data_IF_878815395183
#
_entry.id   IF_878815395183
#
_cell.length_a   1.000
_cell.length_b   1.000
_cell.length_c   1.000
_cell.angle_alpha   90.00
_cell.angle_beta   90.00
_cell.angle_gamma   90.00
#
_symmetry.space_group_name_H-M   'P 1'
#
loop_
_entity.id
_entity.type
_entity.pdbx_description
1 polymer ?
#
# COMPACT_ATOMS: atom_id res chain seq x y z
N UNK A 1 -27.28 -25.42 -22.53
CA UNK A 1 -27.81 -24.65 -20.99
C UNK A 1 -27.08 -22.97 -21.39
N UNK A 2 -27.80 -21.96 -20.78
CA UNK A 2 -27.39 -20.72 -21.42
C UNK A 2 -26.37 -20.11 -20.29
N UNK A 3 -25.37 -19.52 -20.28
CA UNK A 3 -24.75 -19.43 -18.91
C UNK A 3 -25.60 -18.27 -19.03
N UNK A 4 -26.44 -17.72 -17.93
CA UNK A 4 -26.64 -16.70 -17.32
C UNK A 4 -25.60 -15.38 -16.95
N UNK A 5 -25.24 -14.87 -18.00
CA UNK A 5 -24.51 -13.36 -16.83
C UNK A 5 -25.18 -12.64 -16.22
N UNK A 6 -26.04 -12.59 -14.87
CA UNK A 6 -26.70 -12.68 -13.96
C UNK A 6 -25.58 -12.11 -13.12
N UNK A 7 -25.83 -10.95 -12.42
CA UNK A 7 -25.15 -10.82 -11.49
C UNK A 7 -26.48 -9.91 -10.84
N UNK A 8 -26.48 -10.69 -9.36
CA UNK A 8 -27.41 -10.78 -8.20
C UNK A 8 -26.87 -9.68 -7.39
N UNK A 9 -27.55 -8.63 -6.84
CA UNK A 9 -27.45 -7.13 -5.89
C UNK A 9 -28.22 -8.21 -4.48
N UNK A 10 -27.09 -8.62 -3.67
CA UNK A 10 -27.95 -8.74 -2.59
C UNK A 10 -28.03 -7.40 -1.24
N UNK A 11 -27.29 -7.00 -1.15
CA UNK A 11 -27.04 -5.59 -0.64
C UNK A 11 -26.24 -4.25 -0.75
N UNK A 12 -26.44 -3.46 -0.18
CA UNK A 12 -25.80 -2.20 -0.30
C UNK A 12 -25.32 -2.04 1.32
N UNK A 13 -23.77 -1.80 1.09
CA UNK A 13 -23.11 -1.84 2.54
C UNK A 13 -22.00 -0.79 2.24
N UNK A 14 -21.68 -0.08 3.74
CA UNK A 14 -20.04 1.02 3.44
C UNK A 14 -19.39 0.02 3.40
N UNK A 15 -18.15 1.20 2.14
CA UNK A 15 -16.89 -0.03 1.66
C UNK A 15 -16.26 -0.12 2.85
N UNK A 16 -16.12 0.35 4.18
CA UNK A 16 -15.45 0.04 5.35
C UNK A 16 -15.51 -1.17 5.89
N UNK A 17 -16.91 -1.31 5.43
CA UNK A 17 -17.47 -3.04 5.69
C UNK A 17 -16.97 -3.91 5.24
N UNK A 18 -16.15 -3.75 4.44
CA UNK A 18 -15.70 -5.04 3.49
C UNK A 18 -14.34 -4.74 3.98
N UNK A 19 -13.75 -6.03 4.15
CA UNK A 19 -12.17 -6.21 4.72
C UNK A 19 -11.35 -6.35 3.01
N UNK A 20 -10.47 -5.68 2.74
CA UNK A 20 -9.60 -5.58 1.69
C UNK A 20 -8.90 -6.95 1.65
N UNK A 21 -8.69 -7.47 2.29
CA UNK A 21 -8.04 -8.84 2.82
C UNK A 21 -9.13 -9.86 1.62
N UNK A 22 -10.45 -9.71 1.44
CA UNK A 22 -11.40 -10.29 1.03
C UNK A 22 -11.15 -10.22 -0.77
N UNK A 23 -10.70 -8.76 -1.12
CA UNK A 23 -10.43 -8.90 -2.94
C UNK A 23 -9.53 -9.44 -2.97
N UNK A 24 -10.07 -10.22 -4.84
CA UNK A 24 -9.03 -10.71 -4.99
C UNK A 24 -8.82 -9.91 -6.88
N UNK A 25 -10.32 -10.37 -7.49
CA UNK A 25 -9.64 -9.70 -9.18
C UNK A 25 -11.01 -8.17 -9.77
N UNK A 26 -10.30 -7.82 -10.12
CA UNK A 26 -11.34 -6.32 -10.40
C UNK A 26 -11.66 -6.48 -12.21
N UNK A 27 -13.36 -6.84 -12.21
CA UNK A 27 -13.58 -6.89 -13.47
C UNK A 27 -14.62 -5.41 -14.18
N UNK A 28 -14.16 -4.23 -15.04
CA UNK A 28 -14.86 -3.61 -15.77
C UNK A 28 -16.04 -4.33 -16.51
N UNK A 29 -17.62 -3.53 -16.11
CA UNK A 29 -18.36 -4.26 -16.72
C UNK A 29 -19.26 -3.40 -17.87
N UNK A 30 -19.37 -3.92 -18.94
CA UNK A 30 -20.06 -3.10 -19.86
C UNK A 30 -21.15 -3.83 -20.36
N UNK A 31 -22.52 -3.08 -20.53
CA UNK A 31 -23.98 -3.50 -20.17
C UNK A 31 -24.59 -3.93 -21.45
N UNK A 32 -24.84 -4.88 -21.78
CA UNK A 32 -25.79 -5.37 -22.92
C UNK A 32 -26.29 -4.62 -23.08
N UNK A 33 -27.07 -4.48 -24.73
CA UNK A 33 -27.84 -3.85 -25.26
C UNK A 33 -29.31 -3.49 -24.00
N UNK A 34 -29.38 -4.20 -23.97
CA UNK A 34 -31.09 -4.65 -22.65
C UNK A 34 -30.67 -3.96 -21.60
N UNK A 35 -29.65 -4.47 -20.52
CA UNK A 35 -28.94 -3.95 -19.62
C UNK A 35 -28.39 -2.41 -19.40
N UNK A 36 -28.66 -1.75 -20.41
CA UNK A 36 -28.04 -0.40 -20.31
C UNK A 36 -28.94 0.60 -19.19
N UNK A 37 -30.00 0.51 -19.48
CA UNK A 37 -30.82 0.98 -18.67
C UNK A 37 -30.75 1.17 -17.16
N UNK A 38 -30.84 -0.41 -16.27
CA UNK A 38 -30.48 -1.17 -15.16
C UNK A 38 -28.85 -0.67 -15.04
N UNK A 39 -28.34 -0.58 -15.99
CA UNK A 39 -26.90 -0.47 -15.56
C UNK A 39 -26.68 1.05 -15.17
N UNK A 40 -27.11 2.40 -15.87
CA UNK A 40 -27.24 3.52 -15.73
C UNK A 40 -27.66 3.95 -14.31
N UNK A 41 -28.85 3.29 -13.90
CA UNK A 41 -29.91 3.48 -12.94
C UNK A 41 -28.58 2.93 -11.45
N UNK A 42 -28.24 1.63 -11.36
CA UNK A 42 -27.40 1.05 -10.73
C UNK A 42 -26.53 2.17 -10.31
N UNK A 43 -25.54 2.48 -11.10
CA UNK A 43 -24.41 2.75 -11.67
C UNK A 43 -24.54 4.44 -10.56
N UNK A 44 -25.72 5.40 -11.21
CA UNK A 44 -26.39 6.46 -10.03
C UNK A 44 -25.95 6.34 -8.94
N UNK A 45 -27.44 5.04 -8.23
CA UNK A 45 -27.81 4.40 -6.93
C UNK A 45 -26.07 4.48 -5.84
N UNK A 46 -25.26 3.87 -6.92
CA UNK A 46 -23.74 3.69 -6.28
C UNK A 46 -23.49 4.77 -6.02
N UNK A 47 -23.26 5.69 -6.80
CA UNK A 47 -22.84 7.25 -6.34
C UNK A 47 -23.25 8.27 -5.62
N UNK A 48 -24.35 8.06 -5.67
CA UNK A 48 -25.37 8.61 -4.99
C UNK A 48 -25.63 8.44 -3.31
N UNK A 49 -25.31 6.99 -2.94
CA UNK A 49 -25.11 6.18 -1.81
C UNK A 49 -23.94 6.25 -0.90
N UNK A 50 -22.91 6.45 -1.80
CA UNK A 50 -21.26 6.14 -1.45
C UNK A 50 -21.43 4.86 -0.97
N UNK A 51 -21.96 3.97 -1.34
CA UNK A 51 -22.03 2.40 -1.35
C UNK A 51 -21.66 1.58 -2.03
N UNK A 52 -21.00 0.15 -1.63
CA UNK A 52 -20.64 -0.96 -2.18
C UNK A 52 -21.92 -1.74 -2.54
N UNK A 53 -22.41 -2.45 -3.50
CA UNK A 53 -23.30 -3.41 -3.83
C UNK A 53 -22.75 -4.62 -3.25
N UNK A 54 -23.09 -5.41 -2.38
CA UNK A 54 -22.61 -7.04 -2.47
C UNK A 54 -23.28 -7.52 -3.30
N UNK A 55 -22.61 -8.82 -4.26
CA UNK A 55 -23.54 -9.24 -5.09
C UNK A 55 -22.84 -10.38 -5.68
N UNK A 56 -23.76 -11.89 -5.77
CA UNK A 56 -23.53 -13.30 -6.43
C UNK A 56 -23.15 -12.84 -7.80
N UNK A 57 -22.19 -13.93 -8.49
CA UNK A 57 -22.80 -13.68 -10.11
C UNK A 57 -21.80 -14.79 -10.16
N UNK A 58 -22.17 -15.48 -11.20
CA UNK A 58 -21.93 -16.90 -12.00
C UNK A 58 -20.56 -16.84 -13.01
N UNK A 59 -19.45 -16.54 -12.30
CA UNK A 59 -18.16 -16.89 -13.16
C UNK A 59 -17.56 -18.14 -13.26
N UNK A 60 -17.12 -18.13 -14.92
CA UNK A 60 -16.49 -19.30 -15.45
C UNK A 60 -17.67 -20.39 -14.62
N UNK A 61 -18.73 -20.79 -14.44
CA UNK A 61 -19.39 -22.19 -14.00
C UNK A 61 -19.21 -22.10 -12.64
N UNK A 62 -18.75 -21.26 -11.92
CA UNK A 62 -18.55 -21.24 -10.29
C UNK A 62 -19.45 -19.94 -10.00
N UNK A 63 -20.01 -19.82 -8.41
CA UNK A 63 -20.69 -19.16 -8.46
C UNK A 63 -19.76 -18.24 -7.31
N UNK A 64 -19.79 -16.86 -7.52
CA UNK A 64 -18.56 -16.21 -6.95
C UNK A 64 -19.34 -14.93 -6.34
N UNK A 65 -19.01 -14.58 -5.01
CA UNK A 65 -19.20 -13.32 -4.07
C UNK A 65 -18.22 -12.09 -4.82
N UNK A 66 -18.73 -11.14 -5.26
CA UNK A 66 -18.31 -9.77 -5.13
C UNK A 66 -18.95 -8.60 -4.39
N UNK A 67 -18.08 -7.15 -5.05
CA UNK A 67 -19.06 -5.92 -4.71
C UNK A 67 -19.47 -5.46 -5.90
N UNK A 68 -19.47 -4.73 -6.10
CA UNK A 68 -20.23 -3.28 -7.16
C UNK A 68 -19.50 -2.31 -6.73
N UNK A 69 -18.56 -1.28 -7.53
CA UNK A 69 -18.45 -0.19 -7.22
C UNK A 69 -18.56 0.74 -8.56
N UNK A 70 -18.35 1.85 -8.17
CA UNK A 70 -17.73 2.94 -9.28
C UNK A 70 -16.74 3.87 -9.33
N UNK A 71 -15.90 3.30 -10.67
CA UNK A 71 -14.97 3.83 -11.06
C UNK A 71 -14.84 4.62 -11.98
N UNK A 72 -14.07 5.43 -12.16
CA UNK A 72 -13.97 6.08 -13.81
C UNK A 72 -15.42 6.01 -14.27
N UNK A 73 -16.69 6.50 -13.89
CA UNK A 73 -17.76 6.48 -14.69
C UNK A 73 -17.84 4.54 -15.23
N UNK A 74 -17.59 3.88 -14.73
CA UNK A 74 -17.31 2.28 -14.91
C UNK A 74 -18.16 1.66 -13.77
N UNK A 75 -18.84 0.84 -13.85
CA UNK A 75 -19.03 -0.12 -12.76
C UNK A 75 -18.30 -1.28 -12.67
N UNK A 76 -17.39 -1.47 -11.69
CA UNK A 76 -16.45 -2.63 -11.42
C UNK A 76 -16.93 -3.96 -10.36
N UNK A 77 -16.84 -4.89 -10.70
CA UNK A 77 -16.90 -6.25 -10.33
C UNK A 77 -16.07 -6.69 -9.55
N UNK A 78 -15.39 -6.22 -8.34
CA UNK A 78 -14.61 -6.77 -7.80
C UNK A 78 -14.94 -7.81 -7.04
N UNK A 79 -14.18 -9.37 -7.19
CA UNK A 79 -14.77 -10.63 -6.79
C UNK A 79 -13.92 -10.58 -5.24
N UNK A 80 -14.57 -11.73 -4.46
CA UNK A 80 -13.89 -11.64 -3.09
C UNK A 80 -13.90 -13.19 -3.04
N UNK A 81 -13.18 -13.58 -2.10
CA UNK A 81 -12.82 -14.80 -1.28
C UNK A 81 -14.32 -14.83 -0.53
N UNK A 82 -14.87 -15.99 -0.43
CA UNK A 82 -16.00 -16.66 0.46
C UNK A 82 -15.00 -16.00 1.87
N UNK A 83 -15.76 -15.53 3.13
CA UNK A 83 -15.12 -15.01 4.48
C UNK A 83 -14.32 -16.47 5.03
N UNK A 84 -15.02 -17.52 5.13
CA UNK A 84 -14.79 -19.48 5.68
C UNK A 84 -13.12 -19.49 4.71
N UNK A 85 -13.03 -18.87 3.51
CA UNK A 85 -11.64 -19.44 2.87
C UNK A 85 -10.37 -18.42 3.71
N UNK A 86 -10.77 -17.57 4.28
CA UNK A 86 -9.49 -16.51 5.50
C UNK A 86 -9.35 -17.22 6.27
N UNK A 87 -8.30 -17.29 6.29
CA UNK A 87 -7.61 -18.42 7.79
C UNK A 87 -7.43 -17.08 8.69
N UNK A 88 -7.62 -17.49 10.14
CA UNK A 88 -7.11 -16.58 10.90
C UNK A 88 -5.74 -16.84 11.43
N UNK A 89 -4.65 -16.18 11.81
CA UNK A 89 -3.29 -17.05 12.29
C UNK A 89 -3.59 -17.54 13.40
N UNK A 90 -2.90 -18.60 13.01
CA UNK A 90 -2.40 -19.73 14.03
C UNK A 90 -1.33 -19.18 14.74
N UNK A 91 -0.37 -18.44 14.86
CA UNK A 91 0.54 -17.90 15.94
C UNK A 91 -0.16 -16.80 16.22
N UNK A 92 1.20 -16.66 17.48
CA UNK A 92 1.33 -15.65 18.44
C UNK A 92 2.38 -14.98 18.29
N UNK A 93 2.18 -12.89 17.95
CA UNK A 93 3.64 -11.98 17.57
C UNK A 93 4.30 -12.30 19.03
N UNK A 94 5.37 -12.07 19.50
CA UNK A 94 5.92 -11.92 20.64
C UNK A 94 6.67 -10.34 20.16
N UNK A 95 6.11 -9.68 20.78
CA UNK A 95 6.48 -8.38 20.91
C UNK A 95 7.15 -8.00 22.23
N UNK A 96 8.40 -7.45 21.89
CA UNK A 96 9.40 -6.58 22.77
C UNK A 96 8.72 -5.42 23.54
N UNK A 97 9.28 -5.05 24.47
CA UNK A 97 8.95 -4.19 24.97
C UNK A 97 9.03 -2.53 24.51
N UNK A 98 8.08 -1.81 24.21
CA UNK A 98 8.15 -0.81 23.09
C UNK A 98 8.61 0.41 24.41
N UNK A 99 9.51 1.26 23.69
CA UNK A 99 9.86 2.37 25.06
C UNK A 99 8.99 3.59 24.61
N UNK A 100 8.58 4.45 25.10
CA UNK A 100 7.82 5.73 25.19
C UNK A 100 8.86 6.69 24.02
N UNK A 101 9.66 6.93 24.04
CA UNK A 101 10.82 7.68 22.75
C UNK A 101 11.10 7.10 21.51
N UNK A 102 10.55 5.25 21.40
CA UNK A 102 10.82 5.00 20.23
C UNK A 102 9.57 5.46 19.83
N UNK A 103 8.61 4.64 20.44
CA UNK A 103 7.00 5.69 19.58
C UNK A 103 7.25 6.89 19.19
N UNK A 104 7.56 7.99 19.83
CA UNK A 104 7.62 9.06 19.68
C UNK A 104 8.49 9.40 18.21
N UNK A 105 9.67 8.65 18.23
CA UNK A 105 10.25 8.86 17.23
C UNK A 105 9.71 7.98 15.75
N UNK A 106 9.26 7.35 15.88
CA UNK A 106 8.49 6.12 14.84
C UNK A 106 7.04 7.17 14.25
N UNK A 107 6.74 7.81 15.14
CA UNK A 107 5.34 8.60 14.98
C UNK A 107 5.95 10.06 14.24
N UNK A 108 7.38 10.54 14.68
CA UNK A 108 7.98 11.67 13.53
C UNK A 108 8.28 10.99 11.89
N UNK A 109 8.40 9.36 12.34
CA UNK A 109 9.09 9.20 10.69
C UNK A 109 7.84 9.19 10.25
N UNK A 110 6.50 8.34 10.61
CA UNK A 110 5.23 8.69 9.77
C UNK A 110 4.70 9.86 9.03
N UNK A 111 4.64 11.00 10.09
CA UNK A 111 4.95 12.06 9.62
C UNK A 111 5.57 12.86 8.73
N UNK A 112 6.87 12.74 8.64
CA UNK A 112 7.68 12.98 7.39
C UNK A 112 7.86 11.90 6.51
N UNK A 113 7.28 10.96 6.59
CA UNK A 113 7.25 9.58 4.97
C UNK A 113 5.69 9.85 4.84
N UNK A 114 4.83 10.76 5.67
CA UNK A 114 3.68 11.15 4.88
C UNK A 114 3.10 12.01 3.69
N UNK A 115 2.47 11.61 2.53
CA UNK A 115 2.28 11.88 1.27
C UNK A 115 0.95 11.15 0.85
N UNK A 116 0.65 11.79 -0.47
CA UNK A 116 -0.31 11.49 -1.42
C UNK A 116 -0.10 10.09 -1.93
N UNK A 117 -0.66 9.12 -1.96
CA UNK A 117 0.01 7.71 -3.08
C UNK A 117 -0.41 8.34 -4.39
N UNK A 118 0.98 8.54 -5.05
CA UNK A 118 0.55 8.19 -6.64
C UNK A 118 1.43 6.89 -7.22
N UNK A 119 0.72 6.51 -8.15
CA UNK A 119 1.01 4.88 -8.13
C UNK A 119 2.35 5.32 -9.39
N UNK A 120 2.86 6.45 -10.07
CA UNK A 120 3.83 6.38 -10.64
C UNK A 120 5.19 6.98 -10.45
N UNK A 121 5.20 6.96 -8.86
CA UNK A 121 5.99 6.53 -8.01
C UNK A 121 6.70 5.53 -8.32
N UNK A 122 5.75 4.28 -7.97
CA UNK A 122 6.30 2.61 -8.18
C UNK A 122 6.68 2.13 -9.48
N UNK A 123 7.56 2.29 -9.85
CA UNK A 123 7.87 1.06 -10.92
C UNK A 123 8.58 -0.55 -10.93
N UNK A 124 8.30 -0.97 -11.94
CA UNK A 124 8.85 -2.30 -11.85
C UNK A 124 9.82 -2.58 -12.26
N UNK A 125 11.27 -2.39 -11.60
CA UNK A 125 12.38 -2.31 -12.04
C UNK A 125 12.89 -3.41 -11.99
N UNK A 126 12.33 -4.80 -11.92
CA UNK A 126 12.03 -5.92 -12.76
C UNK A 126 11.64 -6.31 -13.80
N UNK A 127 10.52 -6.11 -14.28
CA UNK A 127 9.97 -5.96 -15.52
C UNK A 127 10.82 -5.14 -16.61
N UNK A 128 11.63 -4.08 -16.38
CA UNK A 128 12.60 -3.08 -16.95
C UNK A 128 13.53 -4.09 -17.08
N UNK A 129 14.47 -4.69 -16.16
CA UNK A 129 15.18 -5.60 -16.22
C UNK A 129 15.41 -6.57 -17.21
N UNK A 130 14.17 -7.29 -17.24
CA UNK A 130 13.48 -8.40 -18.03
C UNK A 130 13.92 -7.75 -19.42
N UNK A 131 12.66 -7.02 -19.62
CA UNK A 131 12.36 -5.72 -20.64
C UNK A 131 13.74 -6.00 -21.85
N UNK A 132 14.73 -5.02 -20.43
CA UNK A 132 16.23 -4.77 -21.35
C UNK A 132 17.13 -6.28 -22.08
N UNK A 133 16.83 -7.03 -20.78
CA UNK A 133 17.62 -8.50 -21.11
C UNK A 133 17.31 -8.82 -22.54
N UNK A 134 15.55 -9.15 -22.73
CA UNK A 134 14.78 -9.62 -23.68
C UNK A 134 16.11 -8.64 -25.05
N UNK A 135 16.07 -7.62 -24.93
CA UNK A 135 15.93 -6.53 -26.20
C UNK A 135 17.76 -7.13 -26.50
N UNK A 136 18.41 -7.18 -25.54
CA UNK A 136 19.90 -6.90 -25.65
C UNK A 136 20.19 -8.42 -25.95
N UNK A 137 19.03 -9.81 -26.07
CA UNK A 137 19.27 -11.38 -26.69
C UNK A 137 18.48 -10.93 -28.06
N UNK A 138 17.72 -10.39 -28.40
CA UNK A 138 17.60 -10.06 -29.60
C UNK A 138 18.24 -9.44 -30.40
N UNK A 139 18.94 -8.68 -29.80
CA UNK A 139 19.84 -7.42 -30.74
C UNK A 139 21.28 -8.13 -30.86
N UNK A 140 21.41 -9.74 -30.61
CA UNK A 140 22.58 -10.17 -30.14
C UNK A 140 23.93 -10.00 -29.78
N UNK A 141 23.56 -9.33 -28.51
CA UNK A 141 24.17 -8.70 -27.21
C UNK A 141 24.73 -10.14 -25.92
N UNK A 142 26.08 -9.62 -25.76
CA UNK A 142 26.23 -10.85 -24.41
C UNK A 142 25.70 -10.03 -23.49
N UNK A 143 24.67 -10.90 -22.15
CA UNK A 143 24.05 -10.42 -21.21
C UNK A 143 25.46 -10.12 -20.18
N UNK A 144 25.42 -8.93 -19.81
CA UNK A 144 26.43 -9.02 -18.16
C UNK A 144 25.05 -9.39 -17.44
N UNK A 145 24.90 -10.21 -16.81
CA UNK A 145 24.98 -10.51 -15.57
C UNK A 145 25.01 -9.33 -14.18
N UNK A 146 23.49 -8.46 -14.08
CA UNK A 146 23.84 -7.74 -13.21
C UNK A 146 24.19 -8.24 -11.97
N UNK A 147 25.07 -8.02 -11.10
CA UNK A 147 25.07 -8.85 -9.71
C UNK A 147 23.68 -8.54 -8.98
N UNK A 148 22.26 -9.52 -8.73
CA UNK A 148 21.34 -9.33 -7.96
C UNK A 148 22.17 -9.17 -6.17
N UNK A 149 22.30 -8.11 -5.95
CA UNK A 149 22.56 -8.08 -4.55
C UNK A 149 21.85 -8.68 -3.41
N UNK A 150 21.94 -9.81 -3.16
CA UNK A 150 21.18 -11.23 -2.44
C UNK A 150 21.76 -10.36 -1.22
N UNK A 151 21.80 -9.13 -0.37
CA UNK A 151 21.93 -9.51 1.10
C UNK A 151 20.94 -9.58 1.85
N UNK A 152 21.25 -11.01 2.10
CA UNK A 152 20.88 -11.80 2.62
C UNK A 152 21.68 -11.34 3.95
N UNK A 153 21.73 -11.10 4.88
CA UNK A 153 22.73 -10.66 5.88
C UNK A 153 21.84 -10.96 7.64
N UNK A 154 22.10 -11.71 8.20
CA UNK A 154 21.25 -12.01 9.22
C UNK A 154 21.89 -11.45 10.72
N UNK A 155 22.02 -10.06 10.07
CA UNK A 155 22.79 -9.23 10.88
C UNK A 155 21.42 -8.39 11.85
N UNK A 156 21.17 -8.86 12.94
CA UNK A 156 19.95 -7.55 13.14
C UNK A 156 20.19 -6.31 13.28
N UNK A 157 19.83 -5.62 12.05
CA UNK A 157 19.93 -4.64 11.76
C UNK A 157 19.12 -3.40 12.67
N UNK A 158 20.14 -2.92 13.08
CA UNK A 158 19.39 -1.99 14.45
C UNK A 158 18.13 -0.73 13.60
N UNK A 159 17.43 -1.19 13.35
CA UNK A 159 15.76 -1.11 12.91
C UNK A 159 15.96 0.47 12.96
N UNK A 160 16.26 1.51 14.18
CA UNK A 160 16.43 2.40 14.42
C UNK A 160 17.36 3.31 13.36
N UNK A 161 18.66 2.30 13.24
CA UNK A 161 19.82 3.36 12.31
C UNK A 161 19.21 3.59 10.69
N UNK A 162 18.57 2.14 10.72
CA UNK A 162 18.04 1.83 9.19
C UNK A 162 16.45 2.90 8.98
N UNK A 163 16.01 2.94 9.97
CA UNK A 163 15.08 4.30 9.80
C UNK A 163 15.11 5.40 9.68
N UNK A 164 16.50 5.94 10.43
CA UNK A 164 17.03 7.19 10.22
C UNK A 164 17.82 7.71 9.23
N UNK A 165 17.95 6.40 8.78
CA UNK A 165 18.80 6.58 7.29
C UNK A 165 17.42 6.95 5.90
N UNK A 166 16.44 6.20 5.97
CA UNK A 166 15.44 7.05 5.46
C UNK A 166 14.76 7.95 5.43
N UNK A 167 14.79 7.84 6.56
CA UNK A 167 14.41 9.97 7.15
C UNK A 167 15.11 10.82 6.32
N UNK A 168 16.90 10.96 6.41
CA UNK A 168 17.79 11.18 5.89
C UNK A 168 18.04 11.15 4.70
N UNK A 169 17.74 10.53 3.91
CA UNK A 169 17.02 9.64 2.48
C UNK A 169 16.19 10.65 1.67
N UNK A 170 14.80 10.65 2.75
CA UNK A 170 13.74 11.24 2.40
C UNK A 170 14.15 13.06 2.35
N UNK A 171 14.33 13.20 3.44
CA UNK A 171 14.58 14.96 3.41
C UNK A 171 15.66 15.32 2.40
N UNK A 172 16.99 14.86 2.07
CA UNK A 172 17.27 14.98 1.11
C UNK A 172 16.73 15.15 -0.09
N UNK A 173 16.23 14.09 -0.48
CA UNK A 173 14.97 14.09 -2.16
C UNK A 173 14.42 15.03 -2.25
N UNK A 174 13.80 15.50 -0.73
CA UNK A 174 12.56 16.76 -0.75
C UNK A 174 13.91 18.28 -0.95
N UNK A 175 14.55 18.41 -0.82
CA UNK A 175 15.59 18.86 -1.03
C UNK A 175 15.70 19.93 0.39
N UNK A 176 15.67 19.96 1.59
CA UNK A 176 15.36 20.14 2.66
C UNK A 176 16.72 19.93 3.26
N UNK A 177 17.53 20.92 3.10
CA UNK A 177 18.93 21.04 3.55
C UNK A 177 18.79 21.20 5.06
N UNK A 178 19.23 20.06 6.26
CA UNK A 178 19.82 20.16 7.60
C UNK A 178 20.09 21.49 7.45
N UNK A 179 20.16 22.37 8.18
CA UNK A 179 21.00 23.20 8.67
C UNK A 179 20.72 22.46 10.54
N UNK A 180 22.73 22.66 10.16
CA UNK A 180 22.74 22.11 11.61
C UNK A 180 22.97 23.20 12.75
N UNK A 181 21.93 23.44 13.91
CA UNK A 181 22.74 24.40 15.33
C UNK A 181 23.66 24.09 15.70
N UNK A 182 24.51 25.06 15.15
CA UNK A 182 25.61 25.15 15.82
C UNK A 182 25.46 25.73 17.54
N UNK A 183 25.19 24.84 18.78
CA UNK A 183 24.68 25.25 20.09
C UNK A 183 26.69 24.99 20.26
N UNK A 184 27.51 26.32 20.47
CA UNK A 184 28.13 26.48 21.00
C UNK A 184 28.03 26.00 22.82
N UNK A 185 28.66 25.66 23.33
CA UNK A 185 28.87 25.27 24.61
C UNK A 185 29.41 26.09 25.42
N UNK A 186 28.67 27.08 25.97
CA UNK A 186 29.48 28.07 26.82
C UNK A 186 30.26 27.36 28.54
N UNK A 187 31.13 27.34 28.64
CA UNK A 187 31.97 26.95 29.83
C UNK A 187 31.89 27.97 30.96
N UNK A 188 31.01 27.59 32.23
CA UNK A 188 30.71 28.77 33.23
C UNK A 188 31.67 28.01 34.00
N UNK A 189 32.66 28.66 34.33
CA UNK A 189 33.20 28.14 35.46
C UNK A 189 33.44 29.19 36.57
N UNK A 190 32.93 28.43 37.89
CA UNK A 190 32.67 28.55 39.23
C UNK A 190 33.55 29.92 40.08
N UNK A 191 33.27 30.59 40.17
CA UNK A 191 34.49 31.84 40.94
C UNK A 191 34.21 31.18 42.48
N UNK A 192 35.77 31.16 42.79
CA UNK A 192 35.69 30.91 44.23
C UNK A 192 35.70 32.68 45.01
N UNK A 193 34.89 32.42 46.14
CA UNK A 193 34.72 33.26 46.87
C UNK A 193 35.45 32.78 48.24
N UNK A 194 36.47 33.53 48.53
CA UNK A 194 37.40 33.46 49.46
C UNK A 194 36.59 34.65 50.80
N UNK A 195 36.58 33.50 52.06
CA UNK A 195 36.25 34.06 53.73
C UNK A 195 36.82 35.19 53.98
N UNK A 196 37.06 36.14 54.57
CA UNK A 196 37.62 37.18 55.23
C UNK A 196 36.34 37.22 56.84
N UNK A 197 36.73 37.15 58.02
CA UNK A 197 36.28 37.58 59.18
C UNK A 197 34.54 37.56 59.49
#
# INVERSE_FOLDING_TARGET
STSSREIAVEKFVPSEQIDPMLFEKSYYLEPEKSGAKPYALLRQALLDADRMAVATAALRQRTTVGVLRVKDDVIVLQTMMWPDEVRTPDFSVETGEVKPQEVKMANMLVETLAGDFDPAEFEDDYAEAVEALVKAKIEGGEVKRTATSTKSSGEVVDLLAALQRSVDAAKTARGESSSAGDSEDEDEKPAKKASSK
#
